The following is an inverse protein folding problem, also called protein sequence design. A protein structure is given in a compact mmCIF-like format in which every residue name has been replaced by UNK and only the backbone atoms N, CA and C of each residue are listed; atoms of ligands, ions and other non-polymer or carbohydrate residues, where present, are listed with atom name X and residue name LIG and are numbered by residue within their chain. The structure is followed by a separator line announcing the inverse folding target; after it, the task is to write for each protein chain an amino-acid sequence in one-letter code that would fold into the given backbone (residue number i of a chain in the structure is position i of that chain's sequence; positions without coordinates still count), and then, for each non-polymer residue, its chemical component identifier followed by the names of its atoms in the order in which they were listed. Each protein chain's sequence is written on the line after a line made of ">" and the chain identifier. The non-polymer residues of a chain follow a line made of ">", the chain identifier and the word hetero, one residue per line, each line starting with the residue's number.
data_IF_547972287202
#
_entry.id   IF_547972287202
#
_cell.length_a   1.000
_cell.length_b   1.000
_cell.length_c   1.000
_cell.angle_alpha   90.00
_cell.angle_beta   90.00
_cell.angle_gamma   90.00
#
_symmetry.space_group_name_H-M   'P 1'
#
loop_
_entity.id
_entity.type
_entity.pdbx_description
1 polymer ?
#
# COMPACT_ATOMS: atom_id res chain seq x y z
N UNK A 1 4.15 73.57 34.44
CA UNK A 1 4.12 73.54 33.27
C UNK A 1 4.26 71.75 33.17
N UNK A 2 3.12 71.19 32.25
CA UNK A 2 3.17 69.69 32.56
C UNK A 2 3.97 69.23 31.44
N UNK A 3 5.06 68.08 31.64
CA UNK A 3 6.02 67.77 30.62
C UNK A 3 5.14 66.37 30.66
N UNK A 4 4.23 65.88 29.63
CA UNK A 4 3.77 64.83 29.06
C UNK A 4 4.35 63.70 28.60
N UNK A 5 4.59 62.86 28.97
CA UNK A 5 5.66 61.82 28.24
C UNK A 5 5.02 61.31 28.31
N UNK A 6 4.77 60.90 26.93
CA UNK A 6 4.35 59.94 25.79
C UNK A 6 5.53 58.71 25.77
N UNK A 7 4.91 57.87 27.10
CA UNK A 7 5.56 56.30 26.24
C UNK A 7 5.00 55.56 24.98
N UNK A 8 6.13 55.49 24.18
CA UNK A 8 5.86 54.82 22.70
C UNK A 8 5.94 53.34 23.17
N UNK A 9 4.69 52.95 23.21
CA UNK A 9 4.65 51.53 23.28
C UNK A 9 5.52 50.87 21.66
N UNK A 10 7.25 50.16 22.28
CA UNK A 10 7.70 49.42 21.46
C UNK A 10 7.44 48.17 20.89
N UNK A 11 6.23 48.11 19.77
CA UNK A 11 5.90 46.78 19.44
C UNK A 11 7.01 45.71 19.35
N UNK A 12 6.93 44.86 20.21
CA UNK A 12 7.55 43.74 20.03
C UNK A 12 7.07 42.88 18.41
N UNK A 13 7.40 43.25 17.26
CA UNK A 13 6.63 42.82 16.32
C UNK A 13 8.00 41.50 16.20
N UNK A 14 9.26 41.48 16.71
CA UNK A 14 9.84 40.43 16.12
C UNK A 14 9.60 38.92 16.39
N UNK A 15 9.17 38.87 17.43
CA UNK A 15 8.64 37.74 18.05
C UNK A 15 8.03 36.61 17.03
N UNK A 16 6.68 37.40 17.02
CA UNK A 16 6.22 36.90 16.05
C UNK A 16 5.96 36.08 14.63
N UNK A 17 7.00 36.88 14.06
CA UNK A 17 7.61 36.49 13.10
C UNK A 17 8.09 35.69 12.52
N UNK A 18 9.59 35.14 13.67
CA UNK A 18 9.99 34.24 14.20
C UNK A 18 9.41 32.81 14.56
N UNK A 19 8.36 33.07 15.03
CA UNK A 19 7.48 32.19 15.56
C UNK A 19 6.72 31.71 14.21
N UNK A 20 6.29 32.68 13.84
CA UNK A 20 5.71 32.18 12.01
C UNK A 20 6.77 31.59 10.90
N UNK A 21 7.99 32.12 11.26
CA UNK A 21 8.84 31.42 10.14
C UNK A 21 9.40 29.76 10.73
N UNK A 22 9.22 29.96 11.98
CA UNK A 22 9.82 28.66 13.06
C UNK A 22 8.92 27.66 12.35
N UNK A 23 7.48 27.89 12.26
CA UNK A 23 6.34 26.93 11.82
C UNK A 23 5.90 26.74 10.55
N UNK A 24 6.24 27.70 9.47
CA UNK A 24 6.10 27.46 8.16
C UNK A 24 7.78 26.34 7.41
N UNK A 25 8.81 26.70 8.70
CA UNK A 25 10.08 25.99 8.63
C UNK A 25 9.78 24.24 8.72
N UNK A 26 9.12 23.91 10.16
CA UNK A 26 8.42 22.96 10.80
C UNK A 26 7.51 22.22 9.38
N UNK A 27 6.64 22.91 9.08
CA UNK A 27 5.31 22.42 7.72
C UNK A 27 6.30 22.01 6.81
N UNK A 28 7.47 22.65 6.37
CA UNK A 28 8.01 22.19 5.09
C UNK A 28 9.01 20.89 5.19
N UNK A 29 9.40 21.10 6.18
CA UNK A 29 10.26 20.00 6.79
C UNK A 29 9.07 18.53 7.14
N UNK A 30 8.25 18.83 7.33
CA UNK A 30 7.19 17.47 7.99
C UNK A 30 6.38 17.17 6.58
N UNK A 31 6.20 18.11 5.53
CA UNK A 31 5.82 17.95 3.93
C UNK A 31 7.08 17.25 3.27
N UNK A 32 8.40 17.61 3.28
CA UNK A 32 9.49 17.07 2.78
C UNK A 32 9.71 15.58 3.40
N UNK A 33 9.42 15.32 4.56
CA UNK A 33 9.85 13.90 5.33
C UNK A 33 8.52 12.72 5.04
N UNK A 34 7.09 13.78 4.70
CA UNK A 34 6.26 12.88 4.34
C UNK A 34 5.58 12.62 2.68
N UNK A 35 6.66 13.35 1.85
CA UNK A 35 7.11 13.40 0.09
C UNK A 35 8.34 12.05 0.11
N UNK A 36 9.18 12.07 0.84
CA UNK A 36 10.16 11.02 0.82
C UNK A 36 9.77 9.77 1.23
N UNK A 37 8.90 9.74 2.62
CA UNK A 37 8.21 8.32 2.52
C UNK A 37 7.03 8.02 2.11
N UNK A 38 6.13 8.82 1.18
CA UNK A 38 5.37 8.47 -0.08
C UNK A 38 6.31 7.81 -1.19
N UNK A 39 7.27 8.52 -1.85
CA UNK A 39 8.39 8.03 -3.08
C UNK A 39 8.86 6.71 -2.14
N UNK A 40 9.81 6.69 -1.41
CA UNK A 40 10.31 5.16 -0.93
C UNK A 40 8.94 4.10 -1.04
N UNK A 41 7.66 4.31 -0.39
CA UNK A 41 6.60 3.83 -0.54
C UNK A 41 6.14 2.97 -2.34
N UNK A 42 5.74 3.92 -2.92
CA UNK A 42 5.36 4.05 -4.63
C UNK A 42 6.60 3.22 -4.98
N UNK A 43 7.97 3.64 -5.06
CA UNK A 43 8.78 3.21 -5.82
C UNK A 43 9.75 1.73 -5.11
N UNK A 44 8.94 1.59 -3.83
CA UNK A 44 10.36 0.22 -2.93
C UNK A 44 11.39 0.58 -2.60
N UNK A 45 11.85 0.61 -1.45
CA UNK A 45 13.09 0.43 -0.77
C UNK A 45 14.36 -0.45 -1.50
N UNK A 46 14.12 -1.06 -2.39
CA UNK A 46 15.37 -1.93 -3.35
C UNK A 46 15.76 -3.06 -2.45
N UNK A 47 15.34 -3.07 -0.96
CA UNK A 47 15.42 -4.38 0.03
C UNK A 47 14.61 -5.24 -0.31
N UNK A 48 15.10 -6.95 -0.25
CA UNK A 48 14.55 -7.52 -0.41
C UNK A 48 13.59 -7.93 1.39
N UNK A 49 12.54 -8.24 0.99
CA UNK A 49 11.69 -8.62 2.16
C UNK A 49 11.21 -9.96 2.37
N UNK A 50 10.80 -10.42 2.80
CA UNK A 50 10.49 -11.79 3.28
C UNK A 50 9.76 -12.06 2.51
N UNK A 51 9.02 -13.20 1.88
CA UNK A 51 7.83 -13.77 1.28
C UNK A 51 6.74 -14.32 1.84
N UNK A 52 6.14 -13.73 1.47
CA UNK A 52 4.54 -13.67 2.61
C UNK A 52 3.48 -14.03 1.24
N UNK A 53 2.68 -15.00 1.17
CA UNK A 53 1.51 -15.48 0.81
C UNK A 53 0.29 -14.34 0.95
N UNK A 54 -0.51 -13.41 0.21
CA UNK A 54 -1.91 -12.82 0.66
C UNK A 54 -2.83 -13.46 0.08
N UNK A 55 -3.98 -13.89 0.71
CA UNK A 55 -5.11 -14.15 0.20
C UNK A 55 -5.99 -13.46 -0.64
N UNK A 56 -6.43 -13.19 -1.48
CA UNK A 56 -7.31 -11.94 -1.27
C UNK A 56 -8.68 -12.80 -1.79
N UNK A 57 -9.89 -12.31 -1.14
CA UNK A 57 -11.00 -13.08 -1.29
C UNK A 57 -11.54 -12.93 -2.59
N UNK A 58 -12.52 -13.54 -3.01
CA UNK A 58 -13.54 -13.25 -4.19
C UNK A 58 -14.67 -11.60 -3.85
N UNK A 59 -14.36 -11.04 -4.59
CA UNK A 59 -14.98 -9.70 -4.87
C UNK A 59 -14.60 -8.50 -3.83
N UNK A 60 -13.50 -8.92 -3.06
CA UNK A 60 -12.51 -7.72 -2.37
C UNK A 60 -12.89 -6.40 -3.57
N UNK A 61 -12.73 -5.38 -2.74
CA UNK A 61 -12.73 -4.19 -3.36
C UNK A 61 -11.07 -3.88 -3.15
N UNK A 62 -11.18 -2.96 -3.84
CA UNK A 62 -9.60 -1.86 -3.96
C UNK A 62 -8.85 -1.60 -2.10
N UNK A 63 -10.20 -1.09 -1.49
CA UNK A 63 -9.93 -0.90 0.12
C UNK A 63 -9.51 -2.22 0.96
N UNK A 64 -10.40 -3.44 0.22
CA UNK A 64 -10.31 -4.80 1.37
C UNK A 64 -8.69 -5.40 0.69
N UNK A 65 -8.34 -5.29 -0.26
CA UNK A 65 -7.18 -5.77 -0.86
C UNK A 65 -5.93 -4.77 -0.37
N UNK A 66 -6.37 -3.41 -0.17
CA UNK A 66 -4.77 -2.71 0.60
C UNK A 66 -4.73 -3.52 1.79
N UNK A 67 -5.82 -3.20 2.48
CA UNK A 67 -5.59 -3.48 3.89
C UNK A 67 -5.32 -4.98 4.30
N UNK A 68 -5.55 -6.14 3.48
CA UNK A 68 -5.14 -7.69 3.13
C UNK A 68 -3.37 -7.26 3.32
N UNK A 69 -2.84 -6.45 2.20
CA UNK A 69 -1.66 -5.86 2.06
C UNK A 69 -0.46 -5.60 2.65
N UNK A 70 -1.76 -4.77 3.31
CA UNK A 70 -1.13 -4.08 4.67
C UNK A 70 -1.09 -5.13 6.30
N UNK A 71 -1.98 -6.30 6.30
CA UNK A 71 -2.08 -6.68 7.15
C UNK A 71 -0.39 -8.03 7.01
N UNK A 72 -0.63 -7.96 5.93
CA UNK A 72 0.40 -9.11 5.64
C UNK A 72 1.84 -8.56 5.66
N UNK A 73 1.98 -7.11 5.59
CA UNK A 73 3.67 -6.29 5.88
C UNK A 73 3.91 -6.10 4.34
N UNK A 74 3.61 -6.39 3.29
CA UNK A 74 3.63 -6.38 2.13
C UNK A 74 3.66 -4.39 1.93
N UNK A 75 2.89 -3.72 2.27
CA UNK A 75 3.12 -2.26 2.10
C UNK A 75 2.67 -1.59 3.96
N UNK A 76 3.24 -0.25 3.79
CA UNK A 76 3.15 0.13 4.89
C UNK A 76 1.44 1.18 5.46
N UNK A 77 1.13 1.39 3.93
CA UNK A 77 -0.13 2.91 3.59
C UNK A 77 -0.97 1.97 2.88
N UNK A 78 -1.96 1.71 3.67
CA UNK A 78 -3.43 0.88 2.86
C UNK A 78 -4.06 2.44 1.97
N UNK A 79 -4.21 3.45 2.61
CA UNK A 79 -4.61 4.56 2.19
C UNK A 79 -3.65 5.26 0.74
N UNK A 80 -1.99 4.78 1.14
CA UNK A 80 -1.77 5.26 0.21
C UNK A 80 -1.52 4.86 -1.25
N UNK A 81 -1.67 3.31 -0.81
CA UNK A 81 -1.92 1.90 -2.10
C UNK A 81 -3.28 2.30 -2.82
N UNK A 82 -4.49 2.56 -2.05
CA UNK A 82 -5.87 2.61 -2.69
C UNK A 82 -5.43 3.91 -3.69
N UNK A 83 -4.98 5.32 -2.62
CA UNK A 83 -4.99 6.60 -3.95
C UNK A 83 -4.14 6.33 -5.39
N UNK A 84 -2.73 5.48 -4.97
CA UNK A 84 -1.91 4.92 -6.39
C UNK A 84 -2.60 4.19 -7.30
N UNK A 85 -3.56 2.95 -6.84
CA UNK A 85 -4.10 2.64 -7.48
C UNK A 85 -5.37 3.51 -8.71
N UNK A 86 -6.30 3.95 -7.32
CA UNK A 86 -7.28 4.98 -7.91
C UNK A 86 -7.12 5.75 -9.62
N UNK A 87 -5.37 6.79 -9.27
CA UNK A 87 -4.66 7.67 -9.56
C UNK A 87 -3.81 6.92 -11.11
N UNK A 88 -3.63 4.98 -10.81
CA UNK A 88 -3.30 4.69 -11.97
C UNK A 88 -4.66 4.07 -12.79
N UNK A 89 -5.89 4.29 -12.00
CA UNK A 89 -7.18 3.33 -12.94
C UNK A 89 -7.14 2.04 -13.19
N UNK A 90 -5.82 1.44 -11.42
CA UNK A 90 -6.07 0.08 -12.04
C UNK A 90 -6.70 -1.17 -11.17
N UNK A 91 -7.80 -0.52 -10.76
CA UNK A 91 -8.62 -1.12 -9.72
C UNK A 91 -9.26 -2.10 -10.31
N UNK A 92 -9.79 -1.66 -11.64
CA UNK A 92 -10.53 -3.40 -12.36
C UNK A 92 -9.43 -4.27 -12.79
N UNK A 93 -8.10 -4.11 -13.10
CA UNK A 93 -7.08 -5.28 -12.87
C UNK A 93 -6.92 -6.12 -11.97
N UNK A 94 -7.44 -5.81 -10.70
CA UNK A 94 -6.87 -6.41 -9.15
C UNK A 94 -7.60 -7.64 -9.48
N UNK A 95 -6.96 -9.15 -9.63
CA UNK A 95 -7.58 -9.96 -9.12
C UNK A 95 -7.66 -10.41 -7.98
N UNK A 96 -8.82 -11.51 -7.71
CA UNK A 96 -8.70 -12.25 -6.63
C UNK A 96 -7.95 -13.57 -6.23
N UNK A 97 -7.52 -14.40 -5.30
CA UNK A 97 -6.65 -15.49 -4.97
C UNK A 97 -5.31 -15.36 -4.44
N UNK A 98 -4.88 -15.94 -4.08
CA UNK A 98 -3.46 -16.23 -3.57
C UNK A 98 -2.10 -15.85 -4.41
N UNK A 99 -1.76 -14.85 -3.90
CA UNK A 99 -0.26 -14.43 -4.61
C UNK A 99 0.46 -14.18 -3.76
N UNK A 100 1.90 -14.41 -4.30
CA UNK A 100 3.54 -14.71 -3.06
C UNK A 100 3.99 -13.07 -3.82
N UNK A 101 3.74 -12.48 -2.36
CA UNK A 101 4.60 -11.08 -2.21
C UNK A 101 5.55 -11.07 -1.50
N UNK A 102 6.39 -9.82 -1.68
CA UNK A 102 7.71 -9.64 -0.38
C UNK A 102 7.26 -8.15 0.12
N UNK A 103 7.79 -8.47 1.54
CA UNK A 103 7.38 -7.67 2.84
C UNK A 103 8.24 -6.17 2.16
N UNK A 104 7.28 -5.20 2.47
CA UNK A 104 8.11 -4.17 2.31
C UNK A 104 9.50 -3.71 1.09
N UNK A 105 9.21 -4.96 0.34
CA UNK A 105 10.58 -4.16 -0.75
C UNK A 105 10.12 -3.62 -2.11
N UNK A 106 8.50 -4.39 -2.27
CA UNK A 106 7.74 -4.24 -4.09
C UNK A 106 7.76 -2.74 -4.18
N UNK A 107 7.75 -2.27 -5.26
CA UNK A 107 6.99 -1.05 -5.62
C UNK A 107 5.63 -1.23 -6.05
N UNK A 108 4.31 -0.18 -5.56
CA UNK A 108 3.43 -0.81 -5.51
C UNK A 108 2.74 -0.97 -7.29
N UNK A 109 3.79 -0.13 -8.38
CA UNK A 109 3.46 -1.15 -9.75
C UNK A 109 3.66 -2.52 -10.18
N UNK A 110 4.99 -3.00 -9.22
CA UNK A 110 4.93 -4.31 -9.10
C UNK A 110 3.90 -5.34 -8.34
N UNK A 111 3.59 -4.69 -7.33
CA UNK A 111 2.55 -5.59 -6.65
C UNK A 111 1.27 -5.35 -7.83
N UNK A 112 0.98 -4.46 -7.96
CA UNK A 112 -0.41 -3.93 -9.43
C UNK A 112 -0.19 -5.22 -10.68
N UNK A 113 1.27 -5.07 -10.72
CA UNK A 113 1.24 -6.71 -12.00
C UNK A 113 1.16 -7.80 -11.58
N UNK A 114 1.47 -8.27 -10.37
CA UNK A 114 1.38 -8.99 -9.86
C UNK A 114 -0.28 -9.67 -9.17
N UNK A 115 -0.73 -8.74 -8.73
CA UNK A 115 -2.49 -8.89 -8.50
C UNK A 115 -3.19 -8.74 -10.28
N UNK A 116 -2.75 -8.30 -11.17
CA UNK A 116 -3.48 -8.20 -11.91
C UNK A 116 -2.94 -9.34 -12.96
N UNK A 117 -2.27 -10.54 -12.59
CA UNK A 117 -1.77 -11.71 -13.09
C UNK A 117 -2.92 -12.71 -12.82
N UNK A 118 -3.58 -13.62 -13.17
CA UNK A 118 -4.54 -14.24 -12.75
C UNK A 118 -4.09 -15.26 -11.54
N UNK A 119 -4.49 -15.23 -10.23
CA UNK A 119 -4.24 -16.21 -9.22
C UNK A 119 -3.63 -17.81 -9.93
N UNK A 120 -2.69 -17.79 -9.52
CA UNK A 120 -2.04 -18.97 -9.87
C UNK A 120 -3.55 -19.90 -9.79
N UNK A 121 -3.95 -20.72 -9.96
CA UNK A 121 -5.36 -21.33 -9.51
C UNK A 121 -4.36 -23.06 -8.75
N UNK A 122 -4.95 -22.97 -7.61
CA UNK A 122 -4.49 -24.03 -6.79
C UNK A 122 -4.75 -25.33 -7.74
N UNK A 123 -3.49 -25.69 -8.58
CA UNK A 123 -3.38 -26.75 -9.50
C UNK A 123 -3.91 -28.20 -8.75
N UNK A 124 -4.82 -28.62 -7.83
CA UNK A 124 -4.97 -30.10 -7.60
C UNK A 124 -4.20 -30.81 -8.78
N UNK A 125 -3.20 -31.51 -8.18
CA UNK A 125 -2.42 -32.03 -9.05
C UNK A 125 -2.94 -33.40 -8.66
N UNK A 126 -4.11 -34.31 -9.62
CA UNK A 126 -4.65 -35.16 -9.65
C UNK A 126 -3.99 -36.47 -10.23
N UNK A 127 -3.13 -36.94 -9.49
CA UNK A 127 -2.18 -38.16 -10.24
C UNK A 127 -3.10 -39.45 -10.61
N UNK A 128 -3.51 -39.73 -11.95
CA UNK A 128 -4.73 -41.13 -12.22
C UNK A 128 -3.34 -41.95 -12.99
N UNK A 129 -3.15 -43.01 -12.06
CA UNK A 129 -2.34 -43.82 -12.38
C UNK A 129 -2.84 -44.97 -13.56
N UNK A 130 -1.57 -45.06 -14.45
CA UNK A 130 -2.11 -45.85 -15.87
C UNK A 130 -3.53 -47.07 -15.67
N UNK A 131 -4.30 -46.92 -16.31
CA UNK A 131 -5.33 -48.15 -16.39
C UNK A 131 -6.47 -47.33 -15.52
N UNK A 132 -6.74 -46.37 -15.05
CA UNK A 132 -7.94 -45.68 -14.75
C UNK A 132 -9.06 -45.55 -15.36
N UNK A 133 -9.93 -46.18 -15.39
CA UNK A 133 -11.05 -46.42 -16.65
C UNK A 133 -12.15 -44.63 -16.04
N UNK A 134 -13.11 -44.38 -17.12
CA UNK A 134 -13.12 -42.88 -16.99
C UNK A 134 -14.25 -42.40 -15.96
N UNK A 135 -15.17 -43.83 -15.52
CA UNK A 135 -15.63 -43.98 -14.49
C UNK A 135 -15.42 -43.22 -13.24
N UNK A 136 -13.73 -44.07 -13.19
CA UNK A 136 -12.64 -43.44 -11.93
C UNK A 136 -11.85 -42.33 -11.54
N UNK A 137 -11.76 -41.83 -13.20
CA UNK A 137 -11.40 -40.24 -12.77
C UNK A 137 -13.11 -39.14 -12.72
N UNK A 138 -14.08 -39.51 -13.40
CA UNK A 138 -15.04 -38.77 -13.10
C UNK A 138 -15.34 -38.87 -11.72
N UNK A 139 -15.41 -39.79 -10.83
CA UNK A 139 -15.57 -40.06 -9.32
C UNK A 139 -14.56 -39.40 -8.62
N UNK A 140 -13.46 -39.33 -8.88
CA UNK A 140 -12.48 -38.39 -8.55
C UNK A 140 -12.28 -37.22 -8.59
N UNK A 141 -12.76 -36.88 -9.50
CA UNK A 141 -12.97 -35.19 -9.89
C UNK A 141 -14.31 -34.94 -9.02
N UNK A 142 -15.47 -35.25 -8.70
CA UNK A 142 -16.67 -35.63 -7.94
C UNK A 142 -16.25 -35.08 -6.54
N UNK A 143 -14.78 -35.88 -5.70
CA UNK A 143 -14.48 -35.83 -4.58
C UNK A 143 -13.57 -34.86 -4.41
N UNK A 144 -12.76 -34.00 -5.40
CA UNK A 144 -12.03 -33.21 -5.25
C UNK A 144 -12.29 -31.92 -5.73
N UNK A 145 -13.85 -31.60 -6.25
CA UNK A 145 -14.22 -30.55 -6.70
C UNK A 145 -15.42 -29.60 -5.77
#
# INVERSE_FOLDING_TARGET
>A
MAHKERHTASKKKGGAVKILLAVVLLLVLAAGAAGVFAYNEIHGNGKPGTEVTVSIPQGSGVAAIAQELKDAGVIRSAYLFRWYVGHKGAAAKLQYGDFTLQTGANAYDAIIAVLSQYAKAETVRLTFPEGTTAIAIARKMEEAG
#
